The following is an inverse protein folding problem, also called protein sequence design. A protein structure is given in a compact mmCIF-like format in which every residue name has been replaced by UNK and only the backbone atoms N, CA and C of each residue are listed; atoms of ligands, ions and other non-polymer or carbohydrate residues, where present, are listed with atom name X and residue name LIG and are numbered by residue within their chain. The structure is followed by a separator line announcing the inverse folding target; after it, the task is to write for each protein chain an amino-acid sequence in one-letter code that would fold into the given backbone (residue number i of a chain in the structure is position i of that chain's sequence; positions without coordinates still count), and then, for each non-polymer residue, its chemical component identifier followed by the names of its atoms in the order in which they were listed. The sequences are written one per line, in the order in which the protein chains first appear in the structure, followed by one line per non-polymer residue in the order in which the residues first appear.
data_IF_506690650045
#
_entry.id   IF_506690650045
#
_cell.length_a   1.000
_cell.length_b   1.000
_cell.length_c   1.000
_cell.angle_alpha   90.00
_cell.angle_beta   90.00
_cell.angle_gamma   90.00
#
_symmetry.space_group_name_H-M   'P 1'
#
loop_
_entity.id
_entity.type
_entity.pdbx_description
1 polymer ?
#
# COMPACT_ATOMS: atom_id res chain seq x y z
N UNK A 1 7.57 -1.87 14.72
CA UNK A 1 8.85 -1.73 14.08
C UNK A 1 9.29 -0.32 14.47
N UNK A 2 9.00 0.82 14.83
CA UNK A 2 9.64 1.84 15.30
C UNK A 2 9.51 1.97 16.98
N UNK A 3 8.39 1.18 17.39
CA UNK A 3 8.36 0.88 19.20
C UNK A 3 9.12 -0.03 19.21
N UNK A 4 9.20 -1.15 18.65
CA UNK A 4 9.83 -2.29 18.81
C UNK A 4 11.45 -1.91 17.97
N UNK A 5 12.26 -0.87 17.76
CA UNK A 5 13.78 -0.41 17.45
C UNK A 5 14.28 -1.10 16.09
N UNK A 6 13.56 -1.05 15.39
CA UNK A 6 13.93 -2.40 14.00
C UNK A 6 13.99 -1.45 13.12
N UNK A 7 13.88 0.04 13.71
CA UNK A 7 14.00 1.63 12.53
C UNK A 7 14.35 2.78 13.18
N UNK A 8 15.05 3.85 13.30
CA UNK A 8 15.15 4.85 13.69
C UNK A 8 13.80 5.87 13.32
N UNK A 9 13.45 5.42 11.77
CA UNK A 9 12.46 6.39 11.10
C UNK A 9 12.08 5.57 10.16
N UNK A 10 10.60 6.57 9.55
CA UNK A 10 10.14 5.77 8.42
C UNK A 10 9.19 7.00 7.75
N UNK A 11 10.46 7.12 6.58
CA UNK A 11 10.09 8.33 5.75
C UNK A 11 9.38 8.05 4.46
N UNK A 12 9.61 6.58 4.12
CA UNK A 12 8.41 5.94 3.01
C UNK A 12 7.40 6.11 3.36
N UNK A 13 6.02 6.20 2.56
CA UNK A 13 4.85 6.13 1.73
C UNK A 13 5.22 4.42 2.44
N UNK A 14 4.03 3.86 2.71
CA UNK A 14 3.74 2.50 3.38
C UNK A 14 3.12 1.24 1.89
N UNK A 15 2.57 2.56 1.51
CA UNK A 15 1.60 1.79 -0.35
C UNK A 15 1.22 2.67 -0.82
N UNK A 16 0.81 2.82 -2.30
CA UNK A 16 0.47 3.29 -3.16
C UNK A 16 -0.77 2.44 -4.21
N UNK A 17 -1.73 3.67 -4.82
CA UNK A 17 -2.63 2.99 -5.94
C UNK A 17 -2.01 2.25 -6.74
N UNK A 18 -2.93 1.28 -7.33
CA UNK A 18 -2.47 1.10 -9.00
C UNK A 18 -3.33 0.93 -9.49
N UNK A 19 -2.91 1.94 -10.16
CA UNK A 19 -4.23 2.06 -11.56
C UNK A 19 -3.75 1.15 -12.78
N UNK A 20 -5.16 1.44 -13.55
CA UNK A 20 -4.75 0.75 -15.11
C UNK A 20 -4.39 2.01 -15.82
N UNK A 21 -3.13 2.12 -15.95
CA UNK A 21 -2.47 2.72 -16.97
C UNK A 21 -2.31 2.52 -18.28
N UNK A 22 -2.38 3.12 -19.63
CA UNK A 22 -1.94 2.90 -21.06
C UNK A 22 -0.75 2.76 -20.91
N UNK A 23 -0.87 1.52 -21.23
CA UNK A 23 0.70 0.51 -21.79
C UNK A 23 1.99 1.78 -22.28
N UNK A 24 1.52 2.77 -23.14
CA UNK A 24 2.41 3.70 -23.92
C UNK A 24 2.85 4.98 -22.77
N UNK A 25 2.17 4.96 -21.02
CA UNK A 25 3.08 5.70 -20.30
C UNK A 25 2.90 4.95 -19.23
N UNK A 26 4.38 4.74 -18.51
CA UNK A 26 4.92 3.74 -17.75
C UNK A 26 4.59 4.95 -16.49
N UNK A 27 3.58 4.50 -15.91
CA UNK A 27 3.28 4.96 -14.18
C UNK A 27 3.77 3.94 -13.42
N UNK A 28 4.79 4.08 -13.10
CA UNK A 28 5.53 3.37 -12.39
C UNK A 28 4.92 3.26 -10.83
N UNK A 29 4.54 4.63 -10.44
CA UNK A 29 3.58 4.57 -9.26
C UNK A 29 2.41 5.62 -9.17
N UNK A 30 1.42 4.68 -8.81
CA UNK A 30 0.26 6.27 -8.63
C UNK A 30 0.36 6.87 -7.51
N UNK A 31 0.64 7.83 -7.35
CA UNK A 31 0.17 8.58 -5.59
C UNK A 31 -1.27 9.52 -5.71
N UNK A 32 -1.70 9.14 -6.51
CA UNK A 32 -3.09 9.67 -6.12
C UNK A 32 -4.14 9.33 -4.82
N UNK A 33 -3.48 8.08 -4.24
CA UNK A 33 -3.75 7.79 -2.97
C UNK A 33 -2.30 7.28 -2.16
N UNK A 34 -2.09 7.53 -0.87
CA UNK A 34 -0.72 7.33 -0.79
C UNK A 34 -0.92 7.02 1.18
N UNK A 35 -0.39 6.04 1.80
CA UNK A 35 -0.62 5.53 2.80
C UNK A 35 0.56 6.19 3.52
N UNK A 36 0.12 7.34 4.20
CA UNK A 36 0.69 8.14 4.96
C UNK A 36 0.26 8.34 6.56
N UNK A 37 0.92 8.81 7.24
CA UNK A 37 -0.37 9.12 8.92
C UNK A 37 -0.98 9.96 8.66
N UNK A 38 -0.61 11.02 7.57
CA UNK A 38 -1.60 12.24 7.59
C UNK A 38 -2.44 12.19 6.42
N UNK A 39 -3.10 11.24 5.43
CA UNK A 39 -3.53 10.53 4.48
C UNK A 39 -4.98 10.84 5.37
N UNK A 40 -5.81 11.64 4.42
CA UNK A 40 -7.43 11.97 5.11
C UNK A 40 -8.51 11.31 3.93
N UNK A 41 -8.34 10.29 3.06
CA UNK A 41 -9.27 10.00 2.24
C UNK A 41 -9.40 8.43 2.68
N UNK A 42 -10.63 7.76 2.35
CA UNK A 42 -11.46 6.79 2.55
C UNK A 42 -11.08 5.35 1.55
N UNK A 43 -10.58 4.17 2.18
CA UNK A 43 -10.88 3.15 1.28
C UNK A 43 -12.12 2.83 0.95
N UNK A 44 -12.48 2.40 -0.28
CA UNK A 44 -13.43 2.19 -0.64
C UNK A 44 -13.39 0.72 -1.68
N UNK A 45 -13.89 -0.23 -1.65
CA UNK A 45 -14.39 -1.59 -3.06
C UNK A 45 -13.81 -1.09 -3.59
N UNK A 46 -12.90 -2.18 -4.46
CA UNK A 46 -12.52 -2.49 -5.65
C UNK A 46 -10.76 -1.45 -5.71
N UNK A 47 -10.73 -0.46 -4.91
CA UNK A 47 -9.30 -0.59 -4.91
C UNK A 47 -8.27 -0.86 -4.56
N UNK A 48 -7.16 -0.83 -5.53
CA UNK A 48 -5.72 -2.39 -5.28
C UNK A 48 -4.60 -1.15 -5.19
N UNK A 49 -3.96 -1.46 -4.12
CA UNK A 49 -2.42 -0.70 -3.51
C UNK A 49 -1.41 -1.62 -3.83
N UNK A 50 0.14 -1.20 -4.12
CA UNK A 50 1.07 -2.06 -3.40
C UNK A 50 1.45 -1.85 -2.12
N UNK A 51 1.62 -2.63 -1.14
CA UNK A 51 1.99 -2.10 -0.08
C UNK A 51 3.12 -2.62 0.19
N UNK A 52 4.19 -2.18 0.70
CA UNK A 52 5.56 -2.61 1.10
C UNK A 52 5.75 -2.05 2.62
N UNK A 53 6.60 -2.63 3.20
CA UNK A 53 7.23 -2.17 4.44
C UNK A 53 8.66 -2.94 4.81
N UNK A 54 9.36 -1.79 5.17
CA UNK A 54 10.76 -2.12 5.59
C UNK A 54 11.45 -2.09 6.82
N UNK A 55 12.65 -3.15 7.41
CA UNK A 55 13.06 -2.80 8.73
C UNK A 55 14.40 -3.88 8.70
N UNK A 56 15.23 -3.32 9.25
CA UNK A 56 16.43 -4.05 9.57
C UNK A 56 17.12 -5.12 8.39
N UNK A 57 17.13 -4.15 6.87
CA UNK A 57 17.64 -5.06 5.72
C UNK A 57 16.91 -5.79 5.08
N UNK A 58 15.28 -6.05 5.76
CA UNK A 58 14.47 -7.00 4.98
C UNK A 58 13.32 -5.97 4.72
N UNK A 59 12.97 -6.45 3.56
CA UNK A 59 11.50 -5.82 2.90
C UNK A 59 10.57 -6.87 2.27
N UNK A 60 8.94 -6.55 2.72
CA UNK A 60 8.27 -7.48 2.51
C UNK A 60 7.26 -6.64 1.77
N UNK A 61 6.72 -6.82 0.63
CA UNK A 61 5.40 -6.21 -0.07
C UNK A 61 4.60 -7.21 -0.99
N UNK A 62 3.32 -6.61 -1.49
CA UNK A 62 2.30 -7.04 -1.52
C UNK A 62 1.01 -6.03 -2.46
N UNK A 63 0.53 -6.97 -2.82
CA UNK A 63 -0.39 -6.34 -3.71
C UNK A 63 -2.03 -6.34 -3.22
N UNK A 64 -2.63 -5.72 -2.94
CA UNK A 64 -3.65 -6.03 -2.15
C UNK A 64 -5.04 -5.42 -2.72
N UNK A 65 -6.25 -5.98 -3.14
CA UNK A 65 -7.54 -5.58 -3.30
C UNK A 65 -8.27 -5.34 -2.27
N UNK A 66 -9.21 -4.52 -1.95
CA UNK A 66 -9.93 -3.67 -0.84
C UNK A 66 -11.41 -4.01 -1.54
N UNK A 67 -12.05 -5.56 -0.73
CA UNK A 67 -13.02 -5.85 -1.29
C UNK A 67 -14.26 -5.65 0.17
N UNK A 68 -15.61 -5.90 -0.01
CA UNK A 68 -16.84 -6.08 0.53
C UNK A 68 -16.36 -6.61 2.26
N UNK A 69 -15.70 -6.65 3.03
CA UNK A 69 -15.45 -6.36 4.18
C UNK A 69 -15.23 -5.34 5.45
N UNK A 70 -16.59 -4.89 5.82
CA UNK A 70 -16.37 -3.75 6.66
C UNK A 70 -15.08 -3.87 7.71
N UNK A 71 -14.78 -2.58 7.75
CA UNK A 71 -14.18 -2.20 9.57
C UNK A 71 -12.60 -3.33 9.71
N UNK A 72 -12.67 -4.46 9.78
CA UNK A 72 -10.93 -5.08 9.92
C UNK A 72 -9.93 -4.94 8.40
N UNK A 73 -8.94 -4.35 9.00
CA UNK A 73 -8.14 -4.45 7.93
C UNK A 73 -7.09 -5.57 7.19
N UNK A 74 -8.08 -6.71 7.72
CA UNK A 74 -7.26 -7.61 7.49
C UNK A 74 -7.98 -9.15 6.57
N UNK A 75 -8.85 -8.59 5.74
CA UNK A 75 -9.16 -9.71 4.63
C UNK A 75 -9.18 -8.69 2.64
N UNK A 76 -7.48 -8.60 3.06
CA UNK A 76 -6.57 -8.58 1.81
C UNK A 76 -6.39 -9.73 0.86
N UNK A 77 -7.13 -9.43 -0.29
CA UNK A 77 -6.85 -10.86 -1.08
C UNK A 77 -5.58 -10.81 -2.03
N UNK A 78 -4.96 -11.78 -1.52
CA UNK A 78 -3.71 -11.57 -2.78
C UNK A 78 -3.77 -11.88 -4.44
N UNK A 79 -3.27 -10.83 -4.74
CA UNK A 79 -3.50 -10.68 -6.50
C UNK A 79 -2.62 -11.05 -7.43
N UNK A 80 -2.60 -12.15 -7.56
CA UNK A 80 -1.52 -12.74 -8.23
C UNK A 80 -2.13 -12.04 -10.29
N UNK A 81 -1.28 -12.02 -10.41
CA UNK A 81 -1.14 -11.56 -12.10
C UNK A 81 -0.86 -11.62 -12.80
#
# INVERSE_FOLDING_TARGET
MLADGLRSDYLNITGYSLGCYPAHTPRTSDFSRVFLPTADWTLEEGMVFHMYVSADGIAISETVLVTEAGRDVHHCREVTI
#
